data_IF_131374582950
#
_entry.id   IF_131374582950
#
_cell.length_a   1.000
_cell.length_b   1.000
_cell.length_c   1.000
_cell.angle_alpha   90.00
_cell.angle_beta   90.00
_cell.angle_gamma   90.00
#
_symmetry.space_group_name_H-M   'P 1'
#
loop_
_entity.id
_entity.type
_entity.pdbx_description
1 polymer ?
#
# COMPACT_ATOMS: atom_id res chain seq x y z
N UNK A 1 -14.27 16.17 -0.66
CA UNK A 1 -12.79 17.12 -0.91
C UNK A 1 -11.84 15.93 -1.69
N UNK A 2 -11.62 16.56 -3.13
CA UNK A 2 -10.79 16.38 -3.83
C UNK A 2 -9.57 17.02 -3.98
N UNK A 3 -8.34 15.93 -3.34
CA UNK A 3 -7.34 16.32 -3.33
C UNK A 3 -6.76 16.28 -5.01
N UNK A 4 -5.84 17.63 -4.57
CA UNK A 4 -5.61 18.24 -6.29
C UNK A 4 -4.18 17.21 -6.57
N UNK A 5 -4.08 16.22 -7.62
CA UNK A 5 -3.00 15.35 -8.14
C UNK A 5 -2.25 16.01 -8.29
N UNK A 6 -1.48 16.48 -7.89
CA UNK A 6 0.03 17.14 -8.36
C UNK A 6 1.39 16.17 -8.73
N UNK A 7 1.94 15.50 -9.92
CA UNK A 7 2.80 15.18 -10.43
C UNK A 7 3.87 16.09 -9.93
N UNK A 8 5.15 16.11 -9.34
CA UNK A 8 6.05 16.90 -9.20
C UNK A 8 7.31 16.68 -10.55
N UNK A 9 7.41 15.17 -10.82
CA UNK A 9 8.15 15.04 -11.99
C UNK A 9 8.23 13.29 -12.35
N UNK A 10 8.76 13.16 -13.09
CA UNK A 10 8.95 11.75 -13.84
C UNK A 10 10.44 11.65 -14.19
N UNK A 11 11.60 10.90 -13.14
CA UNK A 11 12.61 10.98 -13.33
C UNK A 11 13.35 9.82 -14.03
N UNK A 12 13.87 9.49 -15.48
CA UNK A 12 14.70 8.60 -15.49
C UNK A 12 15.84 8.20 -15.02
N UNK A 13 16.48 7.13 -14.67
CA UNK A 13 17.34 6.35 -14.01
C UNK A 13 18.41 5.79 -14.48
N UNK A 14 19.62 6.24 -15.28
CA UNK A 14 20.48 6.27 -16.26
C UNK A 14 21.30 5.56 -15.34
N UNK A 15 21.21 5.43 -14.34
CA UNK A 15 22.41 4.28 -13.20
C UNK A 15 21.68 3.23 -12.88
N UNK A 16 22.24 1.94 -12.55
CA UNK A 16 21.99 1.11 -11.41
C UNK A 16 20.95 1.42 -10.55
N UNK A 17 19.57 0.89 -10.42
CA UNK A 17 18.45 1.63 -9.29
C UNK A 17 18.98 0.85 -7.74
N UNK A 18 20.19 1.40 -7.32
CA UNK A 18 20.39 0.88 -6.12
C UNK A 18 19.71 1.92 -4.76
N UNK A 19 20.01 1.76 -3.75
CA UNK A 19 18.66 2.93 -2.80
C UNK A 19 19.33 4.12 -3.06
N UNK A 20 20.67 3.87 -2.90
CA UNK A 20 21.78 5.22 -2.40
C UNK A 20 21.50 6.32 -4.00
N UNK A 21 21.21 5.31 -5.31
CA UNK A 21 21.44 6.59 -6.89
C UNK A 21 19.73 7.00 -6.27
N UNK A 22 19.03 6.21 -6.49
CA UNK A 22 17.40 6.66 -6.12
C UNK A 22 17.67 7.83 -5.40
N UNK A 23 17.80 7.57 -4.06
CA UNK A 23 17.82 8.39 -2.77
C UNK A 23 18.26 9.75 -3.01
N UNK A 24 19.87 9.83 -3.53
CA UNK A 24 20.74 11.20 -4.24
C UNK A 24 19.23 11.74 -5.81
N UNK A 25 18.82 11.46 -6.40
CA UNK A 25 17.17 11.54 -7.35
C UNK A 25 16.64 11.95 -6.63
N UNK A 26 15.90 11.34 -5.55
CA UNK A 26 15.21 12.16 -4.90
C UNK A 26 15.53 13.78 -4.31
N UNK A 27 16.29 13.20 -3.39
CA UNK A 27 17.03 14.52 -2.73
C UNK A 27 17.23 15.98 -4.02
N UNK A 28 17.56 15.37 -4.89
CA UNK A 28 17.68 16.79 -6.28
C UNK A 28 16.10 17.09 -6.47
N UNK A 29 14.72 16.23 -6.73
CA UNK A 29 13.40 16.78 -7.00
C UNK A 29 13.18 17.68 -6.18
N UNK A 30 13.61 16.91 -4.52
CA UNK A 30 13.37 17.75 -3.55
C UNK A 30 13.68 19.19 -3.32
N UNK A 31 15.40 19.54 -3.75
CA UNK A 31 16.05 20.36 -3.87
C UNK A 31 15.63 21.49 -4.66
N UNK A 32 15.05 20.76 -6.34
CA UNK A 32 14.54 21.94 -7.04
C UNK A 32 13.36 22.31 -6.99
N UNK A 33 12.48 21.75 -6.37
CA UNK A 33 11.15 22.07 -5.70
C UNK A 33 11.59 23.12 -4.49
N UNK A 34 12.44 23.49 -3.88
CA UNK A 34 12.55 23.88 -2.66
C UNK A 34 12.01 23.40 -1.48
N UNK A 35 11.22 21.94 -1.71
CA UNK A 35 10.46 20.97 -0.47
C UNK A 35 11.84 20.73 0.46
N UNK A 36 11.53 21.27 1.74
CA UNK A 36 12.32 20.87 3.09
C UNK A 36 12.31 19.18 3.11
N UNK A 37 13.38 18.94 4.00
CA UNK A 37 12.50 17.42 4.30
C UNK A 37 11.68 17.21 5.74
N UNK A 38 11.75 18.38 6.37
CA UNK A 38 10.38 18.84 7.14
C UNK A 38 9.80 18.98 6.71
N UNK A 39 9.75 19.31 5.85
CA UNK A 39 7.73 19.22 5.22
C UNK A 39 7.20 18.11 4.67
N UNK A 40 7.98 16.84 5.17
CA UNK A 40 7.66 15.61 4.60
C UNK A 40 6.96 15.15 5.39
N UNK A 41 5.46 14.64 5.96
CA UNK A 41 4.85 13.95 6.54
C UNK A 41 4.82 12.46 6.68
N UNK A 42 4.67 11.78 5.57
CA UNK A 42 4.60 10.76 4.79
C UNK A 42 5.61 10.07 3.62
N UNK A 43 6.39 9.37 3.47
CA UNK A 43 6.37 8.54 2.18
C UNK A 43 5.64 7.19 2.22
N UNK A 44 4.82 7.41 0.75
CA UNK A 44 4.35 5.92 0.37
C UNK A 44 4.96 5.23 -1.07
N UNK A 45 5.70 4.01 -0.56
CA UNK A 45 6.09 3.56 -2.02
C UNK A 45 5.72 2.01 -1.63
N UNK A 46 6.13 1.14 -3.05
CA UNK A 46 5.89 0.02 -2.94
C UNK A 46 7.04 -0.61 -1.63
N UNK A 47 7.02 -2.33 -1.80
CA UNK A 47 7.90 -3.07 -0.99
C UNK A 47 9.27 -3.67 -1.96
N UNK A 48 9.31 -3.00 -2.82
CA UNK A 48 10.58 -3.19 -3.65
C UNK A 48 12.19 -2.75 -2.72
N UNK A 49 12.91 -3.67 -2.39
CA UNK A 49 14.07 -3.75 -1.75
C UNK A 49 14.71 -2.47 -1.97
N UNK A 50 15.18 -1.73 -2.98
CA UNK A 50 15.88 -1.16 -3.01
C UNK A 50 15.02 0.58 -2.83
N UNK A 51 13.74 0.56 -3.51
CA UNK A 51 12.32 1.10 -2.92
C UNK A 51 12.26 2.02 -1.02
N UNK A 52 12.58 0.54 -0.93
CA UNK A 52 12.03 0.52 0.57
C UNK A 52 12.78 1.09 1.23
N UNK A 53 14.38 1.19 1.14
CA UNK A 53 15.32 1.46 1.48
C UNK A 53 15.92 2.77 0.99
N UNK A 54 15.08 3.99 0.26
CA UNK A 54 15.36 5.31 0.25
C UNK A 54 14.75 5.85 0.92
N UNK A 55 13.68 6.13 1.88
CA UNK A 55 13.31 6.83 2.82
C UNK A 55 14.57 6.70 3.95
N UNK A 56 15.00 5.68 4.29
CA UNK A 56 16.15 5.39 5.51
C UNK A 56 17.16 6.12 4.56
N UNK A 57 17.71 5.90 3.67
CA UNK A 57 18.73 6.98 3.28
C UNK A 57 18.54 8.03 3.04
N UNK A 58 17.86 8.76 2.32
CA UNK A 58 17.20 9.92 3.03
C UNK A 58 17.40 10.85 4.17
N UNK A 59 16.05 10.12 4.59
CA UNK A 59 15.85 10.88 5.78
C UNK A 59 16.64 10.16 7.49
N UNK A 60 17.19 9.80 7.16
CA UNK A 60 18.50 8.38 8.32
C UNK A 60 17.07 8.02 9.36
N UNK A 61 16.52 7.52 8.80
CA UNK A 61 14.83 7.24 9.30
C UNK A 61 15.20 5.24 10.07
N UNK A 62 14.86 5.43 10.84
CA UNK A 62 15.23 3.64 11.41
C UNK A 62 14.07 2.91 11.20
N UNK A 63 14.11 1.67 9.83
CA UNK A 63 12.65 1.26 9.86
C UNK A 63 12.23 0.22 10.97
N UNK A 64 13.08 0.14 11.87
CA UNK A 64 12.71 -0.30 13.26
C UNK A 64 11.77 0.40 14.35
N UNK A 65 11.95 1.63 14.39
CA UNK A 65 11.37 2.21 15.15
C UNK A 65 9.96 1.58 15.71
N UNK A 66 9.07 1.56 14.86
CA UNK A 66 7.89 0.98 15.01
C UNK A 66 7.79 -0.59 16.20
N UNK A 67 8.90 -1.48 15.32
CA UNK A 67 9.00 -2.99 15.99
C UNK A 67 10.06 -2.67 17.39
N UNK A 68 10.41 -1.89 17.70
CA UNK A 68 11.11 -1.85 19.11
C UNK A 68 10.40 -0.96 19.78
N UNK A 69 9.18 -0.77 19.62
CA UNK A 69 7.82 -0.19 20.54
C UNK A 69 6.53 -1.68 20.42
N UNK A 70 7.02 -2.42 21.87
CA UNK A 70 5.84 -3.61 22.00
C UNK A 70 4.67 -3.24 22.05
N UNK A 71 4.42 -2.25 22.82
CA UNK A 71 2.97 -1.63 22.53
C UNK A 71 2.63 -1.57 21.38
N UNK A 72 2.80 -0.38 20.60
CA UNK A 72 2.71 -0.31 19.14
C UNK A 72 2.14 -1.13 18.51
N UNK A 73 3.16 -2.31 18.32
CA UNK A 73 3.46 -3.43 17.74
C UNK A 73 2.21 -4.63 17.50
N UNK A 74 2.12 -4.62 19.20
CA UNK A 74 0.45 -5.10 19.78
C UNK A 74 -0.69 -4.49 19.21
N UNK A 75 -0.76 -3.31 18.72
CA UNK A 75 -1.99 -2.29 18.74
C UNK A 75 -1.96 -2.85 17.32
N UNK A 76 -1.09 -2.49 16.22
CA UNK A 76 -0.99 -2.81 15.05
C UNK A 76 -1.63 -4.36 14.43
N UNK A 77 -1.14 -5.32 15.67
CA UNK A 77 -1.25 -6.65 15.30
C UNK A 77 -3.01 -6.95 15.22
N UNK A 78 -3.38 -6.14 16.44
CA UNK A 78 -5.03 -6.43 16.81
C UNK A 78 -5.71 -5.68 15.72
N UNK A 79 -5.33 -4.91 15.37
CA UNK A 79 -5.80 -3.79 14.22
C UNK A 79 -5.87 -4.95 12.72
N UNK A 80 -4.45 -5.36 12.69
CA UNK A 80 -4.53 -6.59 11.81
C UNK A 80 -5.60 -7.87 11.33
N UNK A 81 -5.40 -8.28 12.53
CA UNK A 81 -6.52 -8.90 13.19
C UNK A 81 -8.13 -8.52 12.53
N UNK A 82 -8.75 -7.18 13.04
CA UNK A 82 -9.75 -7.08 12.70
C UNK A 82 -9.81 -6.96 11.21
N UNK A 83 -8.89 -6.34 10.41
CA UNK A 83 -9.12 -6.08 8.68
C UNK A 83 -9.00 -7.58 8.23
N UNK A 84 -8.65 -8.22 8.59
CA UNK A 84 -8.28 -9.70 8.31
C UNK A 84 -9.91 -10.22 8.78
N UNK A 85 -10.62 -10.18 9.91
CA UNK A 85 -12.16 -10.81 9.92
C UNK A 85 -13.27 -10.55 9.65
N UNK A 86 -12.68 -8.92 9.19
CA UNK A 86 -13.88 -8.34 8.22
C UNK A 86 -13.40 -9.27 6.61
N UNK A 87 -12.27 -8.95 6.15
CA UNK A 87 -12.19 -9.53 4.48
C UNK A 87 -12.57 -11.10 4.72
N UNK A 88 -12.50 -11.59 5.44
CA UNK A 88 -12.85 -12.92 5.63
C UNK A 88 -14.38 -12.93 5.57
N UNK A 89 -14.70 -12.39 6.71
CA UNK A 89 -16.30 -12.33 6.11
C UNK A 89 -17.23 -11.77 5.39
N UNK A 90 -16.68 -10.65 4.56
CA UNK A 90 -17.34 -10.27 3.02
C UNK A 90 -17.11 -11.32 2.34
N UNK A 91 -15.93 -12.46 1.98
CA UNK A 91 -15.63 -13.40 1.27
C UNK A 91 -16.43 -14.45 1.48
N UNK A 92 -16.85 -14.89 2.57
CA UNK A 92 -17.84 -15.34 3.22
C UNK A 92 -19.22 -15.40 2.61
N UNK A 93 -19.70 -14.28 2.67
CA UNK A 93 -21.15 -13.51 2.16
C UNK A 93 -21.24 -13.62 1.00
N UNK A 94 -20.13 -12.95 -0.12
CA UNK A 94 -20.12 -12.81 -1.36
C UNK A 94 -20.00 -14.08 -1.83
N UNK A 95 -19.54 -15.37 -1.52
CA UNK A 95 -19.51 -17.04 -1.99
C UNK A 95 -20.68 -17.46 -1.62
N UNK A 96 -21.42 -17.17 -0.56
CA UNK A 96 -22.65 -17.73 0.08
C UNK A 96 -24.03 -17.43 -0.99
N UNK A 97 -23.85 -15.55 -2.06
CA UNK A 97 -24.48 -15.37 -2.84
C UNK A 97 -24.83 -15.95 -4.29
N UNK A 98 -23.38 -15.71 -4.27
CA UNK A 98 -23.07 -16.30 -5.94
C UNK A 98 -23.45 -18.53 -6.00
N UNK A 99 -23.49 -19.01 -5.06
CA UNK A 99 -23.70 -20.31 -4.42
C UNK A 99 -25.76 -20.14 -4.41
N UNK A 100 -26.57 -19.31 -4.10
CA UNK A 100 -27.76 -19.33 -4.19
C UNK A 100 -27.95 -18.80 -6.07
N UNK A 101 -27.30 -17.25 -6.26
CA UNK A 101 -27.85 -17.25 -7.11
C UNK A 101 -27.52 -18.61 -8.61
N UNK A 102 -26.31 -19.33 -8.49
CA UNK A 102 -26.33 -20.87 -9.55
C UNK A 102 -27.46 -21.93 -8.93
N UNK A 103 -27.75 -21.91 -7.58
CA UNK A 103 -29.34 -22.52 -7.56
C UNK A 103 -30.61 -22.07 -7.87
N UNK A 104 -30.48 -20.53 -7.98
CA UNK A 104 -31.86 -20.06 -8.56
C UNK A 104 -31.67 -20.72 -10.49
N UNK A 105 -30.56 -20.56 -10.76
CA UNK A 105 -30.10 -20.48 -12.17
C UNK A 105 -30.88 -21.76 -12.63
N UNK A 106 -29.65 -22.72 -12.26
CA UNK A 106 -29.92 -24.46 -12.65
C UNK A 106 -31.70 -24.76 -12.12
N UNK A 107 -32.46 -24.01 -11.30
CA UNK A 107 -33.99 -24.35 -11.25
C UNK A 107 -34.85 -23.92 -12.51
N UNK A 108 -34.19 -22.22 -12.49
CA UNK A 108 -35.05 -21.88 -13.70
C UNK A 108 -34.45 -22.70 -15.33
N UNK A 109 -33.38 -22.91 -15.61
CA UNK A 109 -33.24 -24.05 -16.78
C UNK A 109 -34.00 -25.59 -16.37
N UNK A 110 -33.78 -26.00 -15.30
CA UNK A 110 -34.59 -27.21 -15.37
C UNK A 110 -36.05 -26.93 -15.68
N UNK A 111 -36.76 -26.16 -15.39
CA UNK A 111 -37.98 -25.46 -15.57
C UNK A 111 -38.51 -24.77 -17.54
N UNK A 112 -36.95 -24.61 -17.69
CA UNK A 112 -37.46 -24.40 -19.29
C UNK A 112 -37.57 -25.79 -20.03
N UNK A 113 -37.20 -26.75 -19.97
CA UNK A 113 -37.23 -28.62 -20.47
C UNK A 113 -38.20 -28.99 -19.99
N UNK A 114 -39.30 -28.50 -19.80
CA UNK A 114 -40.34 -28.96 -19.73
C UNK A 114 -41.57 -27.77 -20.19
#
# INVERSE_FOLDING_TARGET
MCWYLGTLGVHELTKTHTSTNVSEQFEDILSEWEIRKDQIIEIVTDNGANIKRVPCDTFTIDNNSIDNCANLSQLIEKTRNIVKFIKFSIMLVMSSENIKQMRVYQKVKFLKWY
#
